data_IF_485225540597
#
_entry.id   IF_485225540597
#
_cell.length_a   1.000
_cell.length_b   1.000
_cell.length_c   1.000
_cell.angle_alpha   90.00
_cell.angle_beta   90.00
_cell.angle_gamma   90.00
#
_symmetry.space_group_name_H-M   'P 1'
#
loop_
_entity.id
_entity.type
_entity.pdbx_description
1 polymer ?
#
# COMPACT_ATOMS: atom_id res chain seq x y z
N UNK A 1 56.60 -34.89 32.62
CA UNK A 1 56.60 -33.46 32.11
C UNK A 1 55.11 -32.41 32.42
N UNK A 2 55.34 -31.07 32.94
CA UNK A 2 54.25 -30.74 33.98
C UNK A 2 53.80 -29.47 32.87
N UNK A 3 52.62 -29.73 31.75
CA UNK A 3 51.85 -28.52 31.41
C UNK A 3 52.08 -27.21 32.22
N UNK A 4 52.50 -26.27 31.96
CA UNK A 4 52.51 -24.65 32.16
C UNK A 4 51.70 -24.43 31.35
N UNK A 5 51.06 -23.13 31.93
CA UNK A 5 50.18 -21.66 31.55
C UNK A 5 51.19 -20.83 30.68
N UNK A 6 50.87 -20.12 29.70
CA UNK A 6 51.38 -19.21 29.13
C UNK A 6 49.64 -18.18 28.80
N UNK A 7 49.58 -16.93 29.83
CA UNK A 7 48.50 -16.30 29.61
C UNK A 7 48.81 -15.07 28.49
N UNK A 8 50.09 -15.34 27.84
CA UNK A 8 50.81 -14.11 27.09
C UNK A 8 50.29 -14.54 25.78
N UNK A 9 49.81 -15.60 25.00
CA UNK A 9 49.95 -16.29 23.59
C UNK A 9 48.37 -15.75 23.26
N UNK A 10 47.51 -15.68 23.78
CA UNK A 10 46.35 -15.64 23.12
C UNK A 10 45.45 -13.99 23.70
N UNK A 11 44.97 -13.82 23.04
CA UNK A 11 44.08 -12.21 22.97
C UNK A 11 42.29 -13.00 23.76
N UNK A 12 41.91 -11.98 24.21
CA UNK A 12 40.68 -12.17 25.11
C UNK A 12 39.86 -13.03 23.92
N UNK A 13 38.57 -13.58 24.43
CA UNK A 13 37.47 -13.91 23.41
C UNK A 13 36.68 -12.99 24.11
N UNK A 14 35.79 -11.88 22.91
CA UNK A 14 34.76 -11.24 23.43
C UNK A 14 33.52 -12.32 23.17
N UNK A 15 32.69 -11.37 24.41
CA UNK A 15 30.97 -12.19 24.65
C UNK A 15 30.13 -11.17 24.08
N UNK A 16 29.63 -10.89 23.32
CA UNK A 16 29.32 -9.47 23.62
C UNK A 16 27.73 -9.63 23.64
N UNK A 17 27.19 -10.94 24.19
CA UNK A 17 25.58 -10.60 24.55
C UNK A 17 25.94 -11.22 25.80
N UNK A 18 26.57 -11.69 26.53
CA UNK A 18 26.93 -11.54 28.22
C UNK A 18 27.85 -9.92 28.72
N UNK A 19 28.19 -9.03 27.47
CA UNK A 19 28.86 -8.12 27.46
C UNK A 19 30.27 -8.40 28.61
N UNK A 20 30.80 -9.50 28.10
CA UNK A 20 32.23 -9.87 29.09
C UNK A 20 33.31 -10.25 27.78
N UNK A 21 34.38 -9.09 28.38
CA UNK A 21 35.89 -9.92 27.53
C UNK A 21 36.47 -10.61 28.50
N UNK A 22 36.90 -12.30 27.84
CA UNK A 22 36.95 -13.20 28.79
C UNK A 22 38.78 -14.01 28.11
N UNK A 23 39.75 -13.70 29.79
CA UNK A 23 41.12 -14.29 29.38
C UNK A 23 41.32 -15.27 28.66
N UNK A 24 41.76 -15.79 27.77
CA UNK A 24 42.39 -17.13 27.26
C UNK A 24 43.65 -17.00 27.58
N UNK A 25 43.87 -18.74 27.35
CA UNK A 25 45.36 -19.34 27.77
C UNK A 25 45.74 -20.25 26.74
N UNK A 26 47.38 -20.27 26.46
CA UNK A 26 47.72 -21.65 25.84
C UNK A 26 47.98 -22.31 27.09
N UNK A 27 48.22 -23.90 27.05
CA UNK A 27 48.81 -24.86 27.77
C UNK A 27 50.15 -25.24 26.85
N UNK A 28 51.12 -25.33 27.34
CA UNK A 28 52.35 -25.72 26.71
C UNK A 28 53.35 -26.77 27.75
N UNK A 29 54.33 -27.37 27.44
CA UNK A 29 55.53 -27.75 27.79
C UNK A 29 56.70 -27.83 27.62
N UNK A 30 57.84 -28.48 28.27
CA UNK A 30 59.05 -28.14 27.74
C UNK A 30 59.48 -29.51 27.24
N UNK A 31 60.10 -29.57 26.04
CA UNK A 31 60.64 -30.94 25.53
C UNK A 31 61.73 -31.76 26.05
N UNK A 32 62.21 -32.69 26.01
CA UNK A 32 63.50 -33.39 25.89
C UNK A 32 64.36 -32.21 25.56
N UNK A 33 64.19 -31.54 24.48
CA UNK A 33 65.28 -30.62 23.88
C UNK A 33 65.70 -29.24 24.41
N UNK A 34 64.42 -28.74 25.42
CA UNK A 34 64.23 -27.49 26.22
C UNK A 34 63.91 -26.35 25.20
N UNK A 35 62.97 -27.33 24.45
CA UNK A 35 62.23 -26.25 23.51
C UNK A 35 60.56 -26.60 23.81
N UNK A 36 59.96 -25.21 23.97
CA UNK A 36 58.35 -24.92 24.55
C UNK A 36 57.47 -25.38 23.23
N UNK A 37 56.63 -26.71 23.34
CA UNK A 37 55.59 -27.11 22.77
C UNK A 37 54.12 -26.77 23.35
N UNK A 38 53.66 -26.11 22.16
CA UNK A 38 52.16 -25.87 22.73
C UNK A 38 51.43 -27.13 22.95
N UNK A 39 50.28 -27.32 23.62
CA UNK A 39 49.04 -28.44 24.42
C UNK A 39 48.33 -27.94 23.29
N UNK A 40 47.62 -27.63 22.35
CA UNK A 40 46.43 -27.24 21.50
C UNK A 40 46.15 -25.94 21.24
N UNK A 41 44.89 -25.38 20.90
CA UNK A 41 44.44 -23.94 20.80
C UNK A 41 44.04 -23.09 21.91
N UNK A 42 44.10 -21.82 22.03
CA UNK A 42 43.72 -20.75 22.92
C UNK A 42 42.59 -21.39 23.66
N UNK A 43 42.34 -21.71 24.89
CA UNK A 43 41.19 -22.14 25.85
C UNK A 43 40.94 -20.52 26.79
N UNK A 44 39.65 -20.86 27.22
CA UNK A 44 39.09 -19.41 28.03
C UNK A 44 39.56 -20.08 29.78
N UNK A 45 40.14 -19.24 30.22
CA UNK A 45 40.16 -18.85 31.75
C UNK A 45 38.57 -18.65 32.61
N UNK A 46 38.39 -20.34 33.21
CA UNK A 46 37.57 -20.13 33.99
C UNK A 46 37.57 -19.23 35.28
N UNK A 47 36.43 -18.77 35.71
CA UNK A 47 36.55 -17.58 36.96
C UNK A 47 35.63 -16.26 36.73
N UNK A 48 35.39 -15.88 37.61
CA UNK A 48 34.92 -14.17 37.41
C UNK A 48 36.01 -13.57 37.32
N UNK A 49 36.96 -13.54 37.78
CA UNK A 49 38.05 -12.74 37.55
C UNK A 49 38.91 -12.62 36.59
N UNK A 50 38.68 -13.42 35.77
CA UNK A 50 38.80 -13.74 34.08
C UNK A 50 37.85 -13.23 32.89
N UNK A 51 36.98 -12.63 33.59
CA UNK A 51 35.91 -12.17 32.75
C UNK A 51 35.69 -10.71 33.28
N UNK A 52 35.96 -9.59 32.27
CA UNK A 52 36.51 -8.63 32.60
C UNK A 52 34.83 -7.70 32.16
N UNK A 53 34.54 -6.68 32.40
CA UNK A 53 33.16 -6.34 31.90
C UNK A 53 33.44 -5.29 30.41
N UNK A 54 33.25 -5.19 29.63
CA UNK A 54 32.76 -4.65 28.28
C UNK A 54 31.72 -3.36 28.38
N UNK A 55 32.38 -2.15 28.28
CA UNK A 55 31.71 -0.72 28.85
C UNK A 55 31.54 0.18 27.31
N UNK A 56 31.19 1.03 27.28
CA UNK A 56 31.01 2.18 25.54
C UNK A 56 31.58 2.89 26.18
N UNK A 57 32.93 3.93 25.69
CA UNK A 57 33.67 5.03 25.51
C UNK A 57 33.22 5.63 24.36
N UNK A 58 32.84 6.83 24.56
CA UNK A 58 32.28 7.79 23.80
C UNK A 58 33.12 8.60 23.55
N UNK A 59 33.90 9.00 24.34
CA UNK A 59 34.96 9.95 24.39
C UNK A 59 36.19 9.48 23.16
N UNK A 60 36.12 9.02 22.89
CA UNK A 60 37.79 8.05 21.79
C UNK A 60 37.22 8.32 20.55
N UNK A 61 35.63 8.67 20.21
CA UNK A 61 35.43 8.04 18.43
C UNK A 61 34.80 9.58 18.40
N UNK A 62 35.82 10.01 17.13
CA UNK A 62 35.10 11.60 16.68
C UNK A 62 33.76 11.21 16.04
N UNK A 63 32.95 12.65 15.63
CA UNK A 63 31.85 12.43 14.99
C UNK A 63 32.22 12.50 13.61
N UNK A 64 31.64 11.40 13.12
CA UNK A 64 32.22 11.14 11.53
C UNK A 64 30.61 11.77 11.18
N UNK A 65 31.19 12.66 10.36
CA UNK A 65 30.15 13.23 9.32
C UNK A 65 30.38 12.38 7.65
N UNK A 66 29.24 11.45 7.39
CA UNK A 66 29.78 10.91 6.60
C UNK A 66 28.40 11.57 5.27
N UNK A 67 28.93 11.80 4.14
CA UNK A 67 28.34 12.63 3.04
C UNK A 67 26.95 11.01 2.72
N UNK A 68 26.90 10.11 2.79
CA UNK A 68 26.12 9.62 3.17
C UNK A 68 25.95 7.84 3.60
N UNK A 69 25.64 7.72 4.90
CA UNK A 69 25.66 5.64 4.82
C UNK A 69 24.58 5.22 4.31
N UNK A 70 24.05 5.45 3.29
CA UNK A 70 24.04 5.01 2.03
C UNK A 70 22.01 4.66 2.88
N UNK A 71 21.81 6.07 3.52
CA UNK A 71 20.33 6.29 3.80
C UNK A 71 19.67 7.59 2.71
N UNK A 72 20.76 8.63 1.98
CA UNK A 72 20.29 9.09 0.54
C UNK A 72 19.46 10.76 1.20
N UNK A 73 19.74 10.84 2.29
CA UNK A 73 18.97 12.01 2.68
C UNK A 73 20.09 13.04 2.92
N UNK A 74 22.14 12.86 1.96
CA UNK A 74 22.91 13.64 2.19
C UNK A 74 23.44 13.49 3.15
N UNK A 75 24.70 14.45 3.83
CA UNK A 75 25.29 14.41 5.16
C UNK A 75 24.50 13.98 6.25
N UNK A 76 24.44 12.82 6.73
CA UNK A 76 24.45 12.58 7.77
C UNK A 76 25.80 12.32 9.01
N UNK A 77 25.17 12.78 10.70
CA UNK A 77 26.51 12.73 11.33
C UNK A 77 26.03 11.50 12.00
N UNK A 78 26.57 10.49 12.64
CA UNK A 78 26.42 9.08 14.04
C UNK A 78 27.45 9.66 14.68
N UNK A 79 27.02 9.29 15.81
CA UNK A 79 27.81 9.17 16.91
C UNK A 79 28.70 7.21 16.77
N UNK A 80 29.73 7.25 16.93
CA UNK A 80 30.40 5.96 16.94
C UNK A 80 30.88 5.98 18.17
N UNK A 81 30.92 4.68 18.74
CA UNK A 81 31.05 4.08 20.25
C UNK A 81 32.40 2.87 20.06
N UNK A 82 33.16 3.48 20.99
CA UNK A 82 34.45 2.19 21.41
C UNK A 82 33.84 1.05 21.96
N UNK A 83 33.92 -0.02 21.88
CA UNK A 83 33.74 -1.19 23.33
C UNK A 83 35.31 -1.30 23.87
N UNK A 84 34.90 -1.06 25.07
CA UNK A 84 36.73 -1.48 25.36
C UNK A 84 36.21 -2.04 26.72
N UNK A 85 37.36 -2.40 27.64
CA UNK A 85 37.42 -3.19 28.87
C UNK A 85 38.75 -3.18 29.62
N UNK A 86 38.79 -2.80 30.80
CA UNK A 86 40.16 -2.58 31.70
C UNK A 86 40.26 -4.29 32.03
N UNK A 87 41.66 -4.55 31.32
CA UNK A 87 42.76 -6.09 31.52
C UNK A 87 42.83 -6.25 32.58
N UNK A 88 43.21 -7.80 32.96
CA UNK A 88 44.05 -7.60 33.92
C UNK A 88 44.99 -7.16 34.58
N UNK A 89 45.70 -6.89 33.77
CA UNK A 89 46.82 -5.55 33.58
C UNK A 89 46.93 -4.21 33.73
N UNK A 90 45.46 -4.14 34.12
CA UNK A 90 44.98 -2.99 34.39
C UNK A 90 44.88 -1.94 33.20
N UNK A 91 45.40 -1.92 32.55
CA UNK A 91 45.15 -1.13 30.98
C UNK A 91 43.54 -1.48 30.15
N UNK A 92 43.60 -0.19 29.71
CA UNK A 92 42.35 -0.36 28.67
C UNK A 92 42.57 -1.01 27.47
N UNK A 93 42.15 -1.91 26.84
CA UNK A 93 42.03 -2.55 25.82
C UNK A 93 40.47 -2.45 24.84
N UNK A 94 41.06 -2.38 23.52
CA UNK A 94 39.65 -2.50 22.62
C UNK A 94 38.75 -3.58 22.16
N UNK A 95 37.79 -4.11 22.62
CA UNK A 95 37.36 -4.76 22.39
C UNK A 95 36.69 -4.39 20.90
N UNK A 96 35.91 -3.35 20.52
CA UNK A 96 35.47 -2.54 19.54
C UNK A 96 35.94 -1.63 18.57
N UNK A 97 36.86 -1.15 18.00
CA UNK A 97 36.99 -0.14 17.99
C UNK A 97 36.12 0.76 16.88
N UNK A 98 36.32 2.31 16.77
CA UNK A 98 35.35 3.21 16.44
C UNK A 98 35.59 3.10 14.49
N UNK A 99 36.62 2.42 13.86
CA UNK A 99 36.53 2.16 12.28
C UNK A 99 35.33 0.51 11.98
N UNK A 100 35.24 -0.37 13.27
CA UNK A 100 34.60 -1.22 12.90
C UNK A 100 33.16 -0.86 12.50
N UNK A 101 32.58 0.06 13.46
CA UNK A 101 31.48 0.77 13.26
C UNK A 101 30.91 1.54 12.17
N UNK A 102 32.37 2.07 11.39
CA UNK A 102 32.40 2.49 10.22
C UNK A 102 32.37 1.38 8.74
N UNK A 103 32.16 0.01 9.23
CA UNK A 103 32.56 -0.96 8.17
C UNK A 103 31.24 -1.75 8.23
N UNK A 104 29.88 -1.43 8.97
CA UNK A 104 28.66 -1.48 9.05
C UNK A 104 27.85 0.06 7.73
N UNK A 105 27.05 -0.77 6.83
CA UNK A 105 26.67 0.04 5.55
C UNK A 105 24.52 0.18 5.44
N UNK A 106 24.76 0.86 5.95
CA UNK A 106 23.23 0.66 5.68
C UNK A 106 22.52 1.17 4.39
N UNK A 107 21.56 0.47 3.67
CA UNK A 107 21.39 0.67 2.21
C UNK A 107 19.33 0.99 2.42
N UNK A 108 19.36 1.33 1.86
CA UNK A 108 17.47 2.08 1.51
C UNK A 108 17.02 1.02 0.99
N UNK A 109 15.96 0.54 1.30
CA UNK A 109 14.93 -0.33 0.68
C UNK A 109 13.73 0.41 0.33
N UNK A 110 13.81 1.38 1.51
CA UNK A 110 12.17 2.40 1.03
C UNK A 110 12.21 3.22 2.07
N UNK A 111 11.25 4.28 1.63
CA UNK A 111 11.03 5.45 2.95
C UNK A 111 9.48 5.28 3.78
N UNK A 112 9.57 5.31 4.62
CA UNK A 112 8.07 5.54 5.40
C UNK A 112 7.43 6.90 5.94
N UNK A 113 6.39 7.06 5.53
CA UNK A 113 5.82 8.84 5.12
C UNK A 113 4.98 8.88 6.59
N UNK A 114 5.32 9.35 7.61
CA UNK A 114 4.28 10.07 8.43
C UNK A 114 3.38 11.52 8.11
N UNK A 115 2.75 11.39 7.22
CA UNK A 115 1.68 12.55 6.86
C UNK A 115 1.30 13.63 7.98
N UNK A 116 1.14 13.06 9.34
CA UNK A 116 0.71 13.53 10.74
C UNK A 116 1.89 14.98 10.97
N UNK A 117 2.63 14.31 11.14
CA UNK A 117 3.97 14.94 11.59
C UNK A 117 5.23 15.63 10.19
N UNK A 118 4.36 15.44 9.11
CA UNK A 118 5.30 15.40 8.05
C UNK A 118 7.08 14.86 7.87
N UNK A 119 6.93 14.16 8.78
CA UNK A 119 8.30 13.16 8.62
C UNK A 119 8.65 11.98 7.43
N UNK A 120 9.78 11.66 7.11
CA UNK A 120 10.07 10.25 6.49
C UNK A 120 11.19 10.32 7.46
N UNK A 121 11.08 8.58 7.68
CA UNK A 121 11.87 7.91 8.03
C UNK A 121 12.44 6.77 7.08
N UNK A 122 14.07 6.44 6.84
CA UNK A 122 14.54 5.66 6.12
C UNK A 122 14.70 3.87 6.65
N UNK A 123 13.95 2.82 5.57
CA UNK A 123 13.96 1.68 6.16
C UNK A 123 15.17 1.04 5.35
N UNK A 124 16.02 0.81 6.12
CA UNK A 124 16.88 0.56 5.59
C UNK A 124 17.29 -1.51 5.83
N UNK A 125 18.50 -1.98 4.81
CA UNK A 125 18.94 -3.24 5.36
C UNK A 125 20.70 -3.04 5.88
N UNK A 126 20.98 -3.36 6.71
CA UNK A 126 22.40 -3.15 7.58
C UNK A 126 23.33 -4.14 7.16
N UNK A 127 24.53 -4.44 6.80
CA UNK A 127 25.42 -5.07 5.92
C UNK A 127 26.71 -4.68 6.62
N UNK A 128 27.44 -5.82 7.49
CA UNK A 128 29.20 -5.76 7.67
C UNK A 128 29.53 -6.05 6.36
N UNK A 129 30.92 -5.07 5.79
CA UNK A 129 32.03 -5.36 5.40
C UNK A 129 33.02 -6.37 5.84
N UNK A 130 33.29 -7.46 5.49
CA UNK A 130 34.94 -8.63 6.08
C UNK A 130 36.18 -7.73 5.98
N UNK A 131 36.90 -7.05 6.87
CA UNK A 131 37.74 -6.17 6.22
C UNK A 131 38.94 -7.72 5.56
N UNK A 132 39.03 -8.89 5.87
CA UNK A 132 39.15 -10.09 5.79
C UNK A 132 39.32 -10.44 4.10
N UNK A 133 37.92 -10.16 3.87
CA UNK A 133 37.52 -10.60 2.14
C UNK A 133 36.77 -9.32 2.11
N UNK A 134 36.90 -8.03 1.36
CA UNK A 134 35.80 -6.90 0.98
C UNK A 134 35.01 -7.14 0.41
N UNK A 135 34.69 -8.10 -0.73
CA UNK A 135 33.33 -8.29 -1.69
C UNK A 135 32.71 -9.84 -0.48
N UNK A 136 32.66 -9.91 0.43
CA UNK A 136 31.87 -10.61 1.20
C UNK A 136 31.02 -10.00 2.31
N UNK A 137 29.88 -9.27 1.75
CA UNK A 137 29.05 -9.05 2.72
C UNK A 137 27.90 -9.33 3.56
N UNK A 138 27.99 -9.31 4.66
CA UNK A 138 27.23 -9.94 5.62
C UNK A 138 26.11 -9.20 6.10
N UNK A 139 24.41 -9.78 5.64
CA UNK A 139 23.52 -8.85 6.39
C UNK A 139 23.37 -9.02 7.53
N UNK A 140 23.47 -8.24 8.29
CA UNK A 140 22.99 -8.28 9.96
C UNK A 140 21.72 -8.10 10.13
N UNK A 141 21.23 -6.90 9.38
CA UNK A 141 19.77 -6.95 9.94
C UNK A 141 18.75 -6.26 8.42
N UNK A 142 17.26 -6.76 8.24
CA UNK A 142 16.62 -6.46 7.16
C UNK A 142 15.33 -6.11 7.59
N UNK A 143 14.98 -4.29 6.60
CA UNK A 143 14.15 -3.73 6.72
C UNK A 143 14.03 -2.97 8.60
N UNK A 144 14.93 -2.29 8.91
CA UNK A 144 14.74 -1.66 10.15
C UNK A 144 14.49 -0.36 9.61
N UNK A 145 13.77 0.42 10.71
CA UNK A 145 13.86 1.64 10.93
C UNK A 145 15.24 2.25 11.37
N UNK A 146 15.86 3.56 9.99
CA UNK A 146 16.95 4.12 10.48
C UNK A 146 16.30 5.25 12.03
N UNK A 147 17.37 5.19 12.58
CA UNK A 147 17.36 6.32 14.24
C UNK A 147 17.10 7.89 13.43
N UNK A 148 17.44 8.11 12.04
CA UNK A 148 17.20 9.62 11.53
C UNK A 148 16.29 9.57 10.77
N UNK A 149 15.03 10.57 11.13
CA UNK A 149 14.37 10.87 10.49
C UNK A 149 14.39 12.72 9.88
N UNK A 150 13.61 12.90 8.82
CA UNK A 150 13.50 14.18 8.87
C UNK A 150 12.17 14.75 8.10
N UNK A 151 11.50 16.17 7.89
CA UNK A 151 10.72 16.69 7.20
C UNK A 151 10.78 16.30 5.75
N UNK A 152 9.96 15.84 4.86
CA UNK A 152 9.96 15.51 3.46
C UNK A 152 8.77 16.59 2.64
N UNK A 153 9.12 16.92 1.56
CA UNK A 153 8.47 17.57 0.18
C UNK A 153 7.90 16.49 -0.83
N UNK A 154 6.79 16.43 -0.70
CA UNK A 154 6.25 15.19 -2.15
C UNK A 154 5.77 16.36 -3.03
N UNK A 155 6.37 15.84 -4.44
CA UNK A 155 6.52 16.74 -5.50
C UNK A 155 6.06 15.36 -6.84
N UNK A 156 4.52 16.26 -7.17
CA UNK A 156 4.14 15.03 -8.33
C UNK A 156 5.18 15.25 -9.36
N UNK A 157 5.08 14.12 -10.07
CA UNK A 157 6.47 13.88 -11.43
C UNK A 157 5.99 13.16 -12.38
N UNK A 158 6.47 13.23 -13.25
CA UNK A 158 6.22 12.52 -14.82
C UNK A 158 4.50 12.61 -14.87
N UNK A 159 4.07 11.70 -16.57
CA UNK A 159 2.69 11.81 -16.70
C UNK A 159 1.28 10.75 -16.10
N UNK A 160 0.59 11.81 -16.03
CA UNK A 160 -0.58 11.20 -15.74
C UNK A 160 -1.05 9.92 -16.65
N UNK A 161 -1.25 9.19 -15.57
CA UNK A 161 -1.94 7.57 -16.15
C UNK A 161 -3.75 7.61 -15.71
N UNK A 162 -4.53 8.02 -16.87
CA UNK A 162 -5.75 8.15 -16.90
C UNK A 162 -6.65 6.59 -16.42
N UNK A 163 -7.16 6.65 -15.24
CA UNK A 163 -8.06 5.01 -15.28
C UNK A 163 -9.93 5.85 -15.49
N UNK A 164 -10.08 6.19 -17.00
CA UNK A 164 -11.94 6.42 -17.19
C UNK A 164 -12.93 5.36 -16.38
N UNK A 165 -12.78 4.17 -16.12
CA UNK A 165 -13.25 3.40 -15.62
C UNK A 165 -13.48 3.58 -13.52
N UNK A 166 -12.63 4.68 -13.17
CA UNK A 166 -12.71 4.94 -11.75
C UNK A 166 -13.26 6.83 -11.70
N UNK A 167 -13.11 7.17 -13.14
CA UNK A 167 -13.03 8.55 -13.17
C UNK A 167 -11.95 9.05 -12.04
N UNK A 168 -10.86 8.48 -12.20
CA UNK A 168 -9.30 9.13 -11.55
C UNK A 168 -8.37 9.38 -12.63
N UNK A 169 -7.13 9.79 -12.48
CA UNK A 169 -6.57 10.03 -12.87
C UNK A 169 -4.87 9.75 -11.75
N UNK A 170 -3.82 8.80 -12.03
CA UNK A 170 -2.38 8.59 -11.18
C UNK A 170 -1.40 9.19 -11.65
N UNK A 171 -0.74 9.98 -11.18
CA UNK A 171 0.46 10.83 -11.50
C UNK A 171 1.82 9.99 -10.04
N UNK A 172 3.13 9.52 -10.37
CA UNK A 172 4.00 9.71 -9.79
C UNK A 172 4.50 10.76 -8.80
N UNK A 173 5.02 10.42 -7.52
CA UNK A 173 5.58 11.10 -6.98
C UNK A 173 7.36 11.10 -6.91
N UNK A 174 7.84 12.15 -6.57
CA UNK A 174 9.17 11.97 -5.88
C UNK A 174 8.71 12.45 -4.35
N UNK A 175 9.81 12.32 -3.55
CA UNK A 175 10.23 12.60 -2.11
C UNK A 175 11.42 13.41 -2.45
N UNK A 176 11.58 14.90 -1.99
CA UNK A 176 12.67 15.76 -0.73
C UNK A 176 12.60 15.17 0.47
N UNK A 177 13.97 14.85 1.26
CA UNK A 177 14.05 14.98 2.53
C UNK A 177 14.72 16.71 2.41
N UNK A 178 14.64 17.13 4.02
CA UNK A 178 15.52 18.18 4.14
C UNK A 178 16.66 17.51 5.06
N UNK A 179 17.76 18.08 4.34
CA UNK A 179 19.18 17.82 5.46
C UNK A 179 19.58 18.96 6.16
N UNK A 180 19.33 18.60 7.26
CA UNK A 180 19.90 19.99 8.49
C UNK A 180 21.14 20.18 8.68
N UNK A 181 22.02 19.46 8.08
CA UNK A 181 23.48 19.51 8.14
C UNK A 181 23.64 21.28 7.32
N UNK A 182 23.14 21.29 5.86
CA UNK A 182 23.64 21.92 5.45
C UNK A 182 22.28 23.12 4.60
N UNK A 183 21.34 22.62 5.37
CA UNK A 183 19.95 23.44 5.62
C UNK A 183 19.13 23.51 4.02
N UNK A 184 19.36 21.75 3.00
CA UNK A 184 18.87 21.72 1.81
C UNK A 184 17.82 20.45 1.79
N UNK A 185 17.05 21.09 0.68
CA UNK A 185 16.32 19.90 0.36
C UNK A 185 17.20 19.04 -0.56
N UNK A 186 17.21 17.49 0.06
CA UNK A 186 18.15 16.47 -0.90
C UNK A 186 16.78 15.64 -1.92
N UNK A 187 16.94 15.00 -3.19
CA UNK A 187 15.76 13.94 -3.73
C UNK A 187 16.50 12.76 -3.28
N UNK A 188 14.97 12.46 -2.26
CA UNK A 188 15.60 10.93 -1.83
C UNK A 188 14.78 9.70 -2.59
N UNK A 189 13.63 10.01 -3.86
CA UNK A 189 13.64 9.21 -4.55
C UNK A 189 13.09 9.81 -5.79
N UNK A 190 13.34 8.59 -6.74
CA UNK A 190 13.68 9.07 -8.04
C UNK A 190 11.83 9.18 -8.64
N UNK A 191 12.50 9.95 -9.85
CA UNK A 191 10.86 10.21 -10.50
C UNK A 191 10.90 8.96 -11.71
N UNK A 192 11.48 8.27 -12.27
CA UNK A 192 11.79 6.73 -12.69
C UNK A 192 11.23 5.72 -11.92
N UNK A 193 10.64 4.84 -12.21
CA UNK A 193 10.18 3.85 -11.25
C UNK A 193 10.90 2.56 -11.54
N UNK A 194 11.97 2.20 -12.93
CA UNK A 194 13.18 1.12 -13.48
C UNK A 194 14.27 1.63 -12.11
N UNK A 195 14.42 2.70 -11.20
CA UNK A 195 15.74 2.89 -9.86
C UNK A 195 15.56 2.14 -8.69
N UNK A 196 14.57 1.01 -9.10
CA UNK A 196 13.86 0.34 -7.61
C UNK A 196 14.18 0.54 -6.35
N UNK A 197 13.64 1.83 -5.90
CA UNK A 197 13.20 2.50 -4.77
C UNK A 197 11.60 3.05 -4.96
N UNK A 198 10.81 1.69 -4.58
CA UNK A 198 9.18 2.26 -4.55
C UNK A 198 8.87 3.69 -3.75
N UNK A 199 8.38 4.76 -5.04
CA UNK A 199 7.99 5.66 -4.59
C UNK A 199 6.11 6.07 -4.76
N UNK A 200 5.94 7.17 -4.26
CA UNK A 200 4.22 7.66 -3.89
C UNK A 200 3.56 7.89 -5.56
N UNK A 201 2.25 7.86 -5.33
CA UNK A 201 1.64 8.12 -6.31
C UNK A 201 0.58 9.30 -5.69
N UNK A 202 -0.07 10.35 -6.37
CA UNK A 202 -1.24 11.29 -6.29
C UNK A 202 -2.11 10.29 -7.17
N UNK A 203 -3.11 10.02 -6.69
CA UNK A 203 -4.79 10.50 -6.96
C UNK A 203 -5.72 11.42 -7.07
N UNK A 204 -5.64 11.86 -8.19
CA UNK A 204 -6.59 12.91 -8.43
C UNK A 204 -7.86 12.40 -9.30
N UNK A 205 -8.99 12.71 -8.88
CA UNK A 205 -10.33 13.02 -9.23
C UNK A 205 -10.65 13.49 -10.63
N UNK A 206 -11.40 13.04 -11.28
CA UNK A 206 -11.93 13.82 -12.59
C UNK A 206 -12.78 15.20 -12.43
N UNK A 207 -12.98 15.95 -12.55
CA UNK A 207 -14.03 17.30 -12.54
C UNK A 207 -14.89 17.44 -13.73
N UNK A 208 -16.28 16.68 -12.72
CA UNK A 208 -17.47 16.51 -13.93
C UNK A 208 -17.83 18.02 -14.01
N UNK A 209 -17.94 17.86 -15.56
CA UNK A 209 -18.59 19.10 -16.53
C UNK A 209 -19.91 18.87 -16.05
N UNK A 210 -20.85 20.04 -17.38
CA UNK A 210 -22.03 20.61 -17.58
C UNK A 210 -22.54 19.26 -18.31
N UNK A 211 -23.65 18.21 -18.16
CA UNK A 211 -24.49 17.80 -19.06
C UNK A 211 -25.25 18.25 -20.05
N UNK A 212 -25.26 17.54 -21.38
CA UNK A 212 -25.94 17.79 -21.87
C UNK A 212 -26.75 16.63 -22.55
N UNK A 213 -27.81 17.20 -22.71
CA UNK A 213 -28.97 16.10 -23.98
C UNK A 213 -29.48 15.82 -25.01
N UNK A 214 -29.39 14.36 -25.59
CA UNK A 214 -29.70 14.76 -27.36
C UNK A 214 -31.23 13.96 -27.43
N UNK A 215 -31.93 14.36 -27.84
CA UNK A 215 -32.78 13.76 -28.30
C UNK A 215 -32.54 12.38 -29.78
N UNK A 216 -32.15 11.20 -29.25
CA UNK A 216 -32.08 10.26 -30.57
C UNK A 216 -33.65 9.67 -31.69
N UNK A 217 -34.36 9.45 -30.25
CA UNK A 217 -35.45 8.72 -31.00
C UNK A 217 -37.08 9.14 -30.58
N UNK A 218 -38.29 9.16 -31.21
CA UNK A 218 -39.25 9.55 -30.97
C UNK A 218 -40.39 8.46 -31.51
N UNK A 219 -40.97 7.56 -30.87
CA UNK A 219 -41.56 6.66 -31.44
C UNK A 219 -42.92 6.43 -30.97
N UNK A 220 -43.71 6.94 -31.72
CA UNK A 220 -45.40 6.60 -31.62
C UNK A 220 -45.57 5.58 -31.58
N UNK A 221 -46.37 4.59 -30.41
CA UNK A 221 -46.84 3.33 -30.50
C UNK A 221 -48.71 3.32 -30.13
N UNK A 222 -49.16 2.79 -30.99
CA UNK A 222 -50.81 2.74 -30.63
C UNK A 222 -51.09 1.42 -30.19
N UNK A 223 -51.57 1.57 -28.95
CA UNK A 223 -52.38 0.14 -28.18
C UNK A 223 -53.84 -0.07 -28.71
N UNK A 224 -54.31 -1.14 -29.04
CA UNK A 224 -55.93 -1.31 -28.87
C UNK A 224 -55.77 -2.50 -27.76
N UNK A 225 -57.01 -1.61 -26.89
CA UNK A 225 -57.38 -2.79 -25.60
C UNK A 225 -59.08 -3.19 -25.96
N UNK A 226 -59.58 -4.18 -25.75
CA UNK A 226 -61.01 -4.88 -25.88
C UNK A 226 -60.81 -5.45 -24.61
N UNK A 227 -62.13 -5.51 -23.91
CA UNK A 227 -62.70 -6.01 -22.79
C UNK A 227 -64.21 -6.54 -23.35
N UNK A 228 -64.59 -7.78 -22.99
CA UNK A 228 -65.73 -8.39 -23.56
C UNK A 228 -66.62 -8.89 -22.13
N UNK A 229 -67.12 -8.55 -21.69
CA UNK A 229 -67.84 -8.81 -20.89
C UNK A 229 -69.08 -9.68 -21.19
N UNK A 230 -69.06 -11.12 -21.12
CA UNK A 230 -70.08 -11.78 -21.11
C UNK A 230 -70.93 -11.39 -20.15
N UNK A 231 -72.55 -11.29 -21.03
CA UNK A 231 -73.80 -10.59 -19.89
C UNK A 231 -74.45 -12.24 -20.07
N UNK A 232 -75.31 -12.26 -19.05
CA UNK A 232 -76.25 -13.34 -18.84
C UNK A 232 -77.22 -12.86 -18.72
N UNK A 233 -78.56 -13.01 -19.51
CA UNK A 233 -79.79 -12.87 -19.14
C UNK A 233 -80.57 -13.38 -18.36
N UNK A 234 -82.32 -13.23 -17.19
CA UNK A 234 -82.32 -14.40 -16.62
C UNK A 234 -83.89 -14.30 -16.87
N UNK A 235 -84.43 -15.10 -17.24
CA UNK A 235 -85.76 -15.66 -17.36
C UNK A 235 -86.54 -16.50 -16.76
N UNK A 236 -87.81 -16.26 -16.18
CA UNK A 236 -88.39 -17.67 -15.36
C UNK A 236 -89.20 -17.80 -16.37
N UNK A 237 -88.65 -19.32 -16.58
CA UNK A 237 -89.94 -20.47 -17.13
C UNK A 237 -90.72 -21.39 -16.32
N UNK A 238 -92.12 -20.80 -15.77
CA UNK A 238 -92.89 -21.56 -15.41
C UNK A 238 -93.33 -22.58 -16.26
N UNK A 239 -93.64 -23.97 -16.03
CA UNK A 239 -94.14 -24.68 -16.56
C UNK A 239 -95.46 -25.55 -15.70
N UNK A 240 -96.75 -25.95 -16.01
CA UNK A 240 -97.43 -26.62 -15.42
C UNK A 240 -98.16 -27.98 -15.47
N UNK A 241 -96.72 -29.18 -14.95
CA UNK A 241 -97.26 -29.87 -15.27
C UNK A 241 -98.13 -30.40 -14.52
N UNK A 242 -99.05 -31.27 -14.25
CA UNK A 242 -99.90 -32.10 -13.77
C UNK A 242 -100.51 -31.16 -12.88
N UNK A 243 -100.86 -29.88 -12.97
CA UNK A 243 -101.26 -28.51 -12.00
C UNK A 243 -100.63 -27.93 -11.06
N UNK A 244 -99.32 -28.32 -11.01
CA UNK A 244 -98.52 -27.53 -10.66
C UNK A 244 -97.55 -26.92 -11.02
N UNK A 245 -97.68 -25.35 -10.47
CA UNK A 245 -96.63 -24.64 -11.05
C UNK A 245 -95.61 -24.28 -10.84
N UNK A 246 -94.48 -24.91 -11.34
CA UNK A 246 -92.99 -24.72 -11.52
C UNK A 246 -92.14 -24.07 -11.93
N UNK A 247 -91.27 -23.11 -11.37
CA UNK A 247 -90.66 -22.37 -12.39
C UNK A 247 -89.26 -22.19 -12.02
N UNK A 248 -88.75 -22.57 -12.96
CA UNK A 248 -87.06 -22.73 -12.82
C UNK A 248 -86.03 -20.74 -13.38
N UNK A 249 -85.48 -20.80 -13.10
CA UNK A 249 -84.73 -19.67 -13.30
C UNK A 249 -83.84 -20.15 -14.94
N UNK A 250 -84.30 -19.44 -16.33
CA UNK A 250 -83.05 -20.49 -17.04
C UNK A 250 -82.27 -19.02 -17.52
N UNK A 251 -81.32 -19.30 -17.44
CA UNK A 251 -79.87 -18.23 -17.75
C UNK A 251 -79.66 -18.53 -19.47
N UNK A 252 -80.02 -17.48 -20.12
CA UNK A 252 -79.48 -17.54 -21.41
C UNK A 252 -78.47 -16.40 -21.20
N UNK A 253 -77.35 -16.68 -22.60
CA UNK A 253 -76.41 -15.81 -23.22
C UNK A 253 -77.60 -14.48 -23.74
N UNK A 254 -77.16 -13.33 -23.36
CA UNK A 254 -77.71 -11.68 -23.80
C UNK A 254 -76.11 -11.09 -24.31
N UNK A 255 -76.65 -10.02 -25.53
CA UNK A 255 -75.48 -9.37 -26.09
C UNK A 255 -74.30 -9.33 -25.10
N UNK A 256 -72.96 -9.58 -25.69
CA UNK A 256 -71.68 -9.02 -24.58
C UNK A 256 -71.85 -7.42 -24.19
N UNK A 257 -71.26 -7.01 -23.49
CA UNK A 257 -70.77 -5.56 -23.46
C UNK A 257 -69.60 -5.49 -23.69
N UNK A 258 -69.23 -4.32 -24.76
CA UNK A 258 -67.91 -4.43 -25.11
C UNK A 258 -67.11 -3.48 -24.65
N UNK A 259 -66.19 -3.30 -23.92
CA UNK A 259 -65.76 -1.81 -23.86
C UNK A 259 -63.93 -1.81 -24.65
N UNK A 260 -64.33 -1.02 -25.46
CA UNK A 260 -63.08 -0.32 -26.17
C UNK A 260 -62.36 0.69 -25.68
N UNK A 261 -60.72 0.93 -25.63
CA UNK A 261 -59.97 2.05 -26.11
C UNK A 261 -58.61 1.74 -26.57
N UNK A 262 -58.73 2.48 -27.04
CA UNK A 262 -56.68 2.85 -28.02
C UNK A 262 -56.23 4.09 -26.90
N UNK A 263 -54.84 3.54 -26.22
CA UNK A 263 -53.79 4.37 -25.86
C UNK A 263 -52.69 4.47 -26.68
N UNK A 264 -52.47 6.29 -26.58
CA UNK A 264 -51.38 5.77 -28.01
C UNK A 264 -50.12 6.56 -26.69
N UNK A 265 -48.97 5.91 -26.87
CA UNK A 265 -47.71 6.01 -26.20
C UNK A 265 -46.68 6.62 -26.91
N UNK A 266 -45.90 7.76 -26.57
CA UNK A 266 -45.35 8.43 -26.99
C UNK A 266 -43.65 8.39 -26.21
N UNK A 267 -42.80 7.35 -26.92
CA UNK A 267 -41.50 6.78 -26.55
C UNK A 267 -40.53 7.42 -27.02
N UNK A 268 -39.70 8.21 -25.86
CA UNK A 268 -38.56 9.47 -25.90
C UNK A 268 -37.50 8.79 -25.73
N UNK A 269 -36.28 8.64 -26.93
CA UNK A 269 -35.17 8.20 -26.79
C UNK A 269 -34.49 9.15 -25.93
N UNK A 270 -33.65 9.85 -24.67
CA UNK A 270 -32.90 10.55 -24.76
C UNK A 270 -31.10 9.97 -24.41
N UNK A 271 -30.32 10.64 -25.14
CA UNK A 271 -28.75 10.30 -24.88
C UNK A 271 -28.27 11.70 -23.65
N UNK A 272 -27.77 11.36 -22.78
CA UNK A 272 -27.17 12.13 -21.90
C UNK A 272 -26.14 11.94 -21.87
N UNK A 273 -25.08 12.96 -22.13
CA UNK A 273 -23.46 13.20 -22.48
C UNK A 273 -23.32 13.75 -21.11
N UNK A 274 -21.91 13.08 -20.57
CA UNK A 274 -21.43 13.48 -19.18
C UNK A 274 -20.15 13.95 -19.50
N UNK A 275 -19.76 14.95 -19.74
CA UNK A 275 -18.44 15.04 -19.70
C UNK A 275 -17.51 15.16 -18.09
N UNK A 276 -16.16 14.71 -18.50
CA UNK A 276 -15.60 14.72 -17.43
C UNK A 276 -14.02 15.31 -17.32
N UNK A 277 -13.55 16.60 -16.90
CA UNK A 277 -12.15 16.90 -17.44
C UNK A 277 -11.48 15.89 -16.56
N UNK A 278 -10.41 15.60 -17.34
CA UNK A 278 -9.15 14.94 -17.12
C UNK A 278 -8.07 15.86 -16.43
N UNK A 279 -7.10 15.82 -15.23
CA UNK A 279 -6.00 16.36 -15.00
C UNK A 279 -5.18 16.84 -16.74
N UNK A 280 -4.70 18.19 -16.60
CA UNK A 280 -3.94 18.22 -18.00
C UNK A 280 -2.76 17.50 -17.45
N UNK A 281 -2.03 17.27 -18.34
CA UNK A 281 -0.53 16.65 -18.39
C UNK A 281 0.29 17.97 -18.41
N UNK A 282 1.67 18.18 -18.24
CA UNK A 282 2.54 19.19 -18.01
C UNK A 282 2.71 19.97 -19.70
N UNK A 283 2.14 21.26 -19.67
CA UNK A 283 2.10 21.78 -20.56
C UNK A 283 1.15 21.12 -21.44
N UNK A 284 0.53 20.89 -21.84
CA UNK A 284 -0.81 20.10 -22.64
C UNK A 284 -2.33 20.81 -21.83
N UNK A 285 -3.23 20.94 -22.87
CA UNK A 285 -4.31 21.22 -22.26
C UNK A 285 -5.49 20.30 -21.82
N UNK A 286 -6.28 20.36 -20.69
CA UNK A 286 -6.95 19.42 -20.47
C UNK A 286 -7.99 18.64 -21.08
N UNK A 287 -8.28 17.17 -21.22
CA UNK A 287 -8.48 16.54 -21.70
C UNK A 287 -9.91 15.71 -21.23
N UNK A 288 -11.05 15.75 -22.19
CA UNK A 288 -12.31 15.34 -21.78
C UNK A 288 -12.84 13.50 -22.25
N UNK A 289 -13.29 12.95 -21.16
CA UNK A 289 -13.93 11.78 -20.93
C UNK A 289 -15.49 12.07 -20.94
N UNK A 290 -16.04 11.89 -21.96
CA UNK A 290 -17.22 11.78 -22.50
C UNK A 290 -18.20 10.15 -21.81
N UNK A 291 -19.17 10.21 -20.39
CA UNK A 291 -19.59 9.32 -20.37
C UNK A 291 -21.21 9.54 -21.07
N UNK A 292 -21.82 8.69 -21.54
CA UNK A 292 -22.90 8.08 -22.27
C UNK A 292 -23.83 7.49 -21.20
N UNK A 293 -25.29 7.76 -21.18
CA UNK A 293 -25.87 7.32 -20.43
C UNK A 293 -27.34 7.71 -21.83
N UNK A 294 -28.22 5.91 -21.81
CA UNK A 294 -29.69 6.22 -22.74
C UNK A 294 -30.32 6.20 -21.90
N UNK A 295 -31.18 7.11 -21.74
CA UNK A 295 -32.69 6.90 -21.47
C UNK A 295 -34.18 6.56 -22.33
N UNK A 296 -35.04 6.30 -21.68
CA UNK A 296 -36.13 5.86 -22.35
C UNK A 296 -37.47 6.36 -21.96
N UNK A 297 -37.97 7.37 -22.00
CA UNK A 297 -38.93 8.10 -21.23
C UNK A 297 -40.31 7.68 -22.31
N UNK A 298 -41.65 6.84 -21.75
CA UNK A 298 -42.56 6.61 -22.19
C UNK A 298 -43.58 7.54 -21.32
N UNK A 299 -44.42 8.47 -22.38
CA UNK A 299 -45.72 8.89 -21.97
C UNK A 299 -46.66 9.36 -22.73
N UNK A 300 -47.86 8.73 -21.82
CA UNK A 300 -49.12 8.83 -22.45
C UNK A 300 -49.70 9.96 -23.19
N UNK A 301 -49.92 10.55 -24.65
CA UNK A 301 -50.42 11.28 -25.32
C UNK A 301 -52.09 11.69 -24.90
N UNK A 302 -53.14 10.30 -25.47
CA UNK A 302 -54.06 10.48 -25.60
C UNK A 302 -54.80 8.95 -24.83
N UNK A 303 -55.54 8.81 -24.03
CA UNK A 303 -56.43 8.07 -23.93
C UNK A 303 -58.05 7.82 -24.25
N UNK A 304 -58.34 7.23 -25.43
CA UNK A 304 -60.29 7.25 -26.20
C UNK A 304 -60.18 6.25 -25.58
N UNK A 305 -61.76 6.55 -24.54
CA UNK A 305 -62.79 5.70 -24.47
C UNK A 305 -63.77 5.93 -25.17
N UNK A 306 -64.42 4.77 -25.56
CA UNK A 306 -65.40 4.58 -27.09
C UNK A 306 -66.48 3.45 -25.86
N UNK A 307 -66.88 3.91 -25.13
CA UNK A 307 -68.21 3.32 -24.42
C UNK A 307 -69.59 3.32 -25.61
N UNK A 308 -69.93 1.89 -25.69
CA UNK A 308 -71.03 1.85 -26.99
C UNK A 308 -71.64 1.07 -25.84
N UNK A 309 -72.70 1.77 -25.43
CA UNK A 309 -74.19 1.41 -24.70
C UNK A 309 -75.03 1.05 -25.71
N UNK A 310 -75.32 -0.34 -26.09
CA UNK A 310 -76.47 -1.01 -26.31
C UNK A 310 -77.46 -0.55 -25.67
N UNK A 311 -78.68 0.52 -25.57
CA UNK A 311 -80.09 0.31 -25.04
C UNK A 311 -80.50 -0.49 -25.40
#
# INVERSE_FOLDING_TARGET
>A
MGASRDDTKCAYRYDFEAGKAIKQTQYCYIDRENKTQNIGGCVDLQGTQYAMQLYKDDSKCALQTTSDKGYGMGKTQTFQTEIVFRGMDNLIHVAVPCSDYARVQDRIVRYEKNDKTQTLTPIVDQYYNDPSNPNKQEILNRGIAAQLSSQYQEFACGQWEYNDAKLEAKRPTMLKSYNKLNGEWVEVTPCNFEAGIKSGAVVSPYVMGVSSSKVLSDITTSHYFRIERKNYGEKEQCQKPYGVNRCQPQYFHTDPSITDWSATYKTTTTQTTQPYLRPAQDNESPTTYNYHHSNHHQQDSKRFEKRIAFE
#
